data_IF_230843583844
#
_entry.id   IF_230843583844
#
_cell.length_a   1.000
_cell.length_b   1.000
_cell.length_c   1.000
_cell.angle_alpha   90.00
_cell.angle_beta   90.00
_cell.angle_gamma   90.00
#
_symmetry.space_group_name_H-M   'P 1'
#
loop_
_entity.id
_entity.type
_entity.pdbx_description
1 polymer ?
#
# COMPACT_ATOMS: atom_id res chain seq x y z
N UNK A 1 2.45 2.87 22.50
CA UNK A 1 1.47 3.61 21.81
C UNK A 1 0.65 2.74 20.85
N UNK A 2 -0.29 3.45 20.79
CA UNK A 2 -1.13 2.36 19.45
C UNK A 2 -0.82 2.80 18.23
N UNK A 3 -0.22 2.06 17.00
CA UNK A 3 -0.05 2.80 15.65
C UNK A 3 -1.54 3.33 15.26
N UNK A 4 -1.35 4.19 14.18
CA UNK A 4 -3.01 4.50 13.77
C UNK A 4 -3.19 3.42 11.94
N UNK A 5 -3.37 3.59 11.85
CA UNK A 5 -3.83 3.04 10.29
C UNK A 5 -4.50 4.52 9.82
N UNK A 6 -3.46 4.83 8.66
CA UNK A 6 -3.59 6.23 7.55
C UNK A 6 -4.79 5.74 6.73
N UNK A 7 -5.32 6.63 6.16
CA UNK A 7 -6.52 6.71 4.84
C UNK A 7 -5.35 7.64 3.43
N UNK A 8 -4.81 6.91 2.25
CA UNK A 8 -4.29 7.05 1.44
C UNK A 8 -4.91 7.21 0.20
N UNK A 9 -4.75 8.08 -0.68
CA UNK A 9 -5.00 7.71 -2.36
C UNK A 9 -3.47 7.57 -3.01
N UNK A 10 -3.68 6.46 -3.44
CA UNK A 10 -2.36 6.29 -4.40
C UNK A 10 -2.33 7.01 -6.01
N UNK A 11 -0.96 7.63 -6.24
CA UNK A 11 -1.32 8.16 -7.35
C UNK A 11 0.35 7.98 -8.00
N UNK A 12 0.41 8.08 -9.18
CA UNK A 12 1.35 7.27 -10.12
C UNK A 12 2.92 7.89 -9.55
N UNK A 13 3.21 9.08 -8.83
CA UNK A 13 4.41 9.12 -8.37
C UNK A 13 4.19 9.57 -6.85
N UNK A 14 3.08 9.25 -6.43
CA UNK A 14 3.03 9.91 -4.70
C UNK A 14 1.56 9.51 -4.47
N UNK A 15 1.37 9.82 -2.95
CA UNK A 15 0.37 9.69 -2.38
C UNK A 15 -0.12 10.48 -1.65
N UNK A 16 -1.39 10.95 -1.54
CA UNK A 16 -1.72 11.54 -0.36
C UNK A 16 -2.67 10.78 0.86
N UNK A 17 -2.20 11.58 1.51
CA UNK A 17 -3.24 11.41 2.93
C UNK A 17 -4.19 11.79 3.14
N UNK A 18 -5.38 10.82 3.13
CA UNK A 18 -6.44 11.66 3.26
C UNK A 18 -6.88 11.92 4.89
N UNK A 19 -6.49 10.83 5.59
CA UNK A 19 -6.50 10.38 6.79
C UNK A 19 -5.22 10.21 7.61
N UNK A 20 -5.01 11.38 8.51
CA UNK A 20 -3.74 10.72 9.25
C UNK A 20 -3.48 9.64 9.97
N UNK A 21 -2.13 9.11 10.20
CA UNK A 21 -2.28 7.78 10.53
C UNK A 21 -0.39 7.30 10.54
N UNK A 22 0.24 6.22 11.08
CA UNK A 22 1.09 5.49 10.81
C UNK A 22 1.58 4.82 10.02
N UNK A 23 0.52 4.04 9.55
CA UNK A 23 0.75 2.67 8.15
C UNK A 23 -0.19 2.82 7.51
N UNK A 24 -0.21 1.85 6.29
CA UNK A 24 -1.50 1.15 5.37
C UNK A 24 -0.85 -0.15 5.82
N UNK A 25 -1.81 -1.05 4.69
CA UNK A 25 -2.07 -2.63 5.45
C UNK A 25 -1.67 -2.81 3.39
N UNK A 26 -0.34 -3.77 3.28
CA UNK A 26 -0.79 -4.77 2.22
C UNK A 26 -1.47 -5.64 1.70
N UNK A 27 -2.40 -5.11 0.54
CA UNK A 27 -3.38 -5.65 0.31
C UNK A 27 -2.81 -7.46 0.16
N UNK A 28 -1.80 -8.21 -0.40
CA UNK A 28 -1.82 -9.25 -0.13
C UNK A 28 -1.41 -10.04 0.68
N UNK A 29 -0.21 -9.56 1.45
CA UNK A 29 0.37 -10.54 2.48
C UNK A 29 -0.43 -9.43 3.97
N UNK A 30 -1.34 -8.87 4.48
CA UNK A 30 -1.34 -7.91 5.07
C UNK A 30 -0.70 -7.80 6.43
N UNK A 31 0.44 -7.66 6.05
CA UNK A 31 1.55 -6.37 6.52
C UNK A 31 1.01 -5.05 6.84
N UNK A 32 1.47 -4.90 8.00
CA UNK A 32 1.55 -3.26 7.82
C UNK A 32 2.75 -2.32 7.39
N UNK A 33 2.33 -1.61 6.51
CA UNK A 33 3.32 -0.88 5.68
C UNK A 33 3.73 0.27 6.46
N UNK A 34 4.40 1.12 6.84
CA UNK A 34 4.85 2.61 8.03
C UNK A 34 4.63 3.23 6.16
N UNK A 35 3.95 4.16 6.81
CA UNK A 35 4.11 5.09 5.48
C UNK A 35 5.58 5.90 5.04
N UNK A 36 6.37 6.04 5.69
CA UNK A 36 7.60 6.28 5.27
C UNK A 36 8.67 5.19 4.53
N UNK A 37 7.76 4.29 4.26
CA UNK A 37 8.42 2.73 3.76
C UNK A 37 7.03 2.41 2.18
N UNK A 38 6.90 3.01 2.66
CA UNK A 38 5.48 2.85 1.74
C UNK A 38 6.73 2.93 0.20
N UNK A 39 6.46 2.21 -1.08
CA UNK A 39 7.31 2.44 -2.19
C UNK A 39 6.49 2.00 -3.13
N UNK A 40 5.81 0.27 -2.79
CA UNK A 40 4.89 0.01 -4.04
C UNK A 40 3.51 0.04 -3.85
N UNK A 41 2.71 0.04 -4.63
CA UNK A 41 1.39 0.31 -4.35
C UNK A 41 0.87 0.21 -6.02
N UNK A 42 -0.77 -0.11 -6.27
CA UNK A 42 -1.63 0.39 -7.51
C UNK A 42 -2.71 1.56 -7.55
N UNK A 43 -2.02 1.99 -8.60
CA UNK A 43 -3.23 3.15 -8.70
C UNK A 43 -4.96 3.16 -9.12
N UNK A 44 -5.04 1.80 -10.16
CA UNK A 44 -6.11 1.39 -10.41
C UNK A 44 -6.48 0.99 -9.18
N UNK A 45 -6.34 -0.39 -8.76
CA UNK A 45 -6.96 -0.76 -7.60
C UNK A 45 -6.93 -0.03 -6.43
N UNK A 46 -6.19 0.95 -6.00
CA UNK A 46 -5.58 2.02 -4.62
C UNK A 46 -5.21 0.82 -3.40
N UNK A 47 -4.20 0.14 -3.98
CA UNK A 47 -3.56 -1.23 -2.85
C UNK A 47 -2.06 -0.78 -2.93
N UNK A 48 -1.96 -0.66 -1.85
CA UNK A 48 -0.73 -0.90 -1.04
C UNK A 48 0.06 -2.02 -0.92
N UNK A 49 1.74 -2.46 -1.72
CA UNK A 49 2.32 -3.28 -1.33
C UNK A 49 3.54 -3.18 -0.24
N UNK A 50 3.51 -4.76 0.31
CA UNK A 50 4.64 -4.41 1.28
C UNK A 50 6.09 -4.48 0.47
N UNK A 51 6.36 -5.46 -0.75
CA UNK A 51 7.36 -5.59 -0.98
C UNK A 51 7.20 -5.31 -2.92
N UNK A 52 7.99 -5.42 -3.46
CA UNK A 52 8.02 -6.13 -4.99
C UNK A 52 7.78 -7.44 -5.04
N UNK A 53 8.05 -7.97 -4.26
CA UNK A 53 7.46 -9.66 -4.21
C UNK A 53 5.63 -9.59 -4.35
N UNK A 54 5.14 -9.05 -2.97
CA UNK A 54 3.97 -8.82 -3.15
C UNK A 54 3.47 -8.20 -4.05
N UNK A 55 4.15 -6.89 -4.67
CA UNK A 55 3.19 -6.43 -6.20
C UNK A 55 3.93 -7.12 -7.16
N UNK A 56 4.53 -8.27 -7.59
CA UNK A 56 4.64 -9.32 -8.89
C UNK A 56 3.66 -9.95 -8.36
N UNK A 57 3.49 -10.19 -7.06
CA UNK A 57 1.95 -12.03 -6.89
C UNK A 57 1.02 -11.38 -7.14
N UNK A 58 0.71 -9.84 -6.72
CA UNK A 58 -0.51 -9.88 -7.55
C UNK A 58 -0.57 -8.98 -8.54
N UNK A 59 0.13 -9.10 -9.12
CA UNK A 59 -0.08 -8.57 -10.84
C UNK A 59 0.20 -9.64 -11.71
N UNK A 60 0.13 -10.98 -10.99
CA UNK A 60 0.08 -12.02 -11.51
C UNK A 60 -1.45 -12.66 -11.65
N UNK A 61 -1.78 -12.01 -10.31
CA UNK A 61 -3.44 -12.91 -10.15
C UNK A 61 -4.13 -11.92 -10.78
N UNK A 62 -3.61 -10.88 -11.02
CA UNK A 62 -4.52 -10.33 -11.94
C UNK A 62 -4.61 -10.26 -12.94
N UNK A 63 -3.77 -10.96 -13.79
CA UNK A 63 -3.42 -10.93 -15.50
C UNK A 63 -3.39 -12.62 -15.62
N UNK A 64 -3.90 -13.25 -14.96
CA UNK A 64 -3.67 -14.63 -15.56
C UNK A 64 -5.18 -14.85 -16.34
#
# INVERSE_FOLDING_TARGET
MNKKKAKVIFKHNSFDVVENGDYVVCAVSGREIMLKDLTYWNVDLQEAYFSAIEANKRYKELNV
#
